data_IF_748151953866
#
_entry.id   IF_748151953866
#
_cell.length_a   1.000
_cell.length_b   1.000
_cell.length_c   1.000
_cell.angle_alpha   90.00
_cell.angle_beta   90.00
_cell.angle_gamma   90.00
#
_symmetry.space_group_name_H-M   'P 1'
#
loop_
_entity.id
_entity.type
_entity.pdbx_description
1 polymer ?
#
# COMPACT_ATOMS: atom_id res chain seq x y z
N UNK A 1 26.91 1.65 11.07
CA UNK A 1 26.22 0.88 10.02
C UNK A 1 25.33 0.79 8.93
N UNK A 2 26.36 0.34 7.94
CA UNK A 2 26.23 1.00 6.60
C UNK A 2 25.21 0.82 5.97
N UNK A 3 24.76 1.99 5.45
CA UNK A 3 23.79 1.64 4.68
C UNK A 3 24.14 1.95 2.81
N UNK A 4 25.18 2.17 2.55
CA UNK A 4 25.27 2.15 1.70
C UNK A 4 25.29 0.79 0.33
N UNK A 5 25.00 -0.52 1.14
CA UNK A 5 24.67 -1.75 0.59
C UNK A 5 23.64 -2.45 0.60
N UNK A 6 22.55 -1.86 0.71
CA UNK A 6 21.10 -2.34 0.50
C UNK A 6 20.55 -2.50 -0.97
N UNK A 7 20.35 -2.92 -1.61
CA UNK A 7 19.76 -3.38 -2.83
C UNK A 7 18.92 -2.41 -3.35
N UNK A 8 19.44 -1.70 -4.41
CA UNK A 8 18.45 -0.65 -5.12
C UNK A 8 17.35 -0.38 -5.85
N UNK A 9 16.74 0.27 -4.16
CA UNK A 9 14.88 0.23 -4.53
C UNK A 9 14.60 0.40 -5.50
N UNK A 10 13.66 -0.24 -6.23
CA UNK A 10 13.45 -0.07 -7.87
C UNK A 10 11.97 1.21 -7.86
N UNK A 11 12.40 1.54 -6.25
CA UNK A 11 11.34 3.21 -6.68
C UNK A 11 11.31 4.24 -7.51
N UNK A 12 12.90 4.13 -7.62
CA UNK A 12 13.30 5.50 -8.44
C UNK A 12 13.08 4.99 -10.10
N UNK A 13 12.77 3.74 -10.64
CA UNK A 13 12.38 3.67 -11.79
C UNK A 13 10.65 4.22 -11.81
N UNK A 14 10.00 4.04 -10.87
CA UNK A 14 8.34 4.41 -11.27
C UNK A 14 8.08 5.88 -11.82
N UNK A 15 7.03 6.60 -12.53
CA UNK A 15 6.25 7.64 -12.26
C UNK A 15 6.79 8.16 -10.83
N UNK A 16 6.39 9.36 -11.16
CA UNK A 16 6.40 10.15 -9.48
C UNK A 16 5.16 10.36 -8.74
N UNK A 17 4.11 9.60 -9.98
CA UNK A 17 2.66 8.96 -8.71
C UNK A 17 2.78 8.02 -8.06
N UNK A 18 3.12 7.29 -8.85
CA UNK A 18 3.52 5.73 -8.26
C UNK A 18 4.67 5.64 -7.65
N UNK A 19 5.66 6.59 -7.06
CA UNK A 19 6.36 6.71 -6.29
C UNK A 19 5.99 7.32 -4.86
N UNK A 20 5.03 8.29 -5.32
CA UNK A 20 4.21 8.75 -4.33
C UNK A 20 3.22 8.11 -2.87
N UNK A 21 2.71 7.06 -4.27
CA UNK A 21 2.01 6.21 -3.67
C UNK A 21 2.73 5.10 -2.98
N UNK A 22 3.01 4.38 -3.86
CA UNK A 22 4.50 3.52 -2.10
C UNK A 22 4.90 3.76 -1.54
N UNK A 23 5.50 5.13 -1.36
CA UNK A 23 6.33 5.81 -0.26
C UNK A 23 5.29 5.86 0.51
N UNK A 24 4.35 6.10 0.42
CA UNK A 24 3.09 6.14 1.12
C UNK A 24 2.31 5.38 1.95
N UNK A 25 2.50 4.43 1.48
CA UNK A 25 2.15 3.03 1.69
C UNK A 25 3.18 2.63 2.52
N UNK A 26 4.24 2.56 2.58
CA UNK A 26 5.68 1.58 2.99
C UNK A 26 5.77 2.33 4.42
N UNK A 27 5.31 3.85 4.26
CA UNK A 27 5.80 4.74 5.68
C UNK A 27 4.22 4.35 6.62
N UNK A 28 3.22 4.39 5.63
CA UNK A 28 2.32 4.22 6.55
C UNK A 28 1.85 6.13 6.54
N UNK A 29 2.30 6.74 6.29
CA UNK A 29 1.72 8.67 6.48
C UNK A 29 1.16 8.42 4.96
N UNK A 30 -0.40 8.18 4.89
CA UNK A 30 -1.00 8.07 4.05
C UNK A 30 -2.59 8.17 4.37
N UNK A 31 -2.92 8.16 3.51
CA UNK A 31 -4.91 8.82 3.46
C UNK A 31 -5.77 7.61 4.13
N UNK A 32 -5.05 6.51 4.55
CA UNK A 32 -6.16 5.68 4.86
C UNK A 32 -6.21 5.37 6.91
N UNK A 33 -7.27 5.20 7.19
CA UNK A 33 -8.23 5.62 8.23
C UNK A 33 -7.05 5.52 9.90
N UNK A 34 -6.08 4.62 9.69
CA UNK A 34 -4.94 4.30 10.98
C UNK A 34 -4.18 5.66 10.85
N UNK A 35 -4.38 6.17 9.85
CA UNK A 35 -2.75 7.79 9.83
C UNK A 35 -3.88 8.30 10.43
N UNK A 36 -4.93 8.62 9.62
CA UNK A 36 -5.50 9.65 10.06
C UNK A 36 -6.41 9.87 11.35
N UNK A 37 -6.64 8.53 12.17
CA UNK A 37 -6.74 9.18 13.42
C UNK A 37 -5.55 9.06 14.05
N UNK A 38 -4.46 8.66 13.44
CA UNK A 38 -3.19 9.44 14.51
C UNK A 38 -2.73 10.62 14.80
N UNK A 39 -3.06 11.16 13.44
CA UNK A 39 -3.02 12.78 12.94
C UNK A 39 -4.28 13.99 13.78
N UNK A 40 -5.41 12.87 14.43
CA UNK A 40 -6.95 13.77 15.25
C UNK A 40 -7.19 13.54 13.77
N UNK A 41 -7.68 13.77 12.62
CA UNK A 41 -8.54 13.98 11.63
C UNK A 41 -9.26 12.95 11.27
N UNK A 42 -9.69 11.40 12.04
CA UNK A 42 -10.69 10.95 11.87
C UNK A 42 -10.63 10.45 13.80
N UNK A 43 -11.56 9.62 13.69
CA UNK A 43 -12.02 9.14 15.00
C UNK A 43 -11.95 7.77 15.82
N UNK A 44 -11.71 7.22 14.06
CA UNK A 44 -11.38 5.44 14.27
C UNK A 44 -10.91 5.47 13.10
N UNK A 45 -10.08 4.44 12.94
CA UNK A 45 -8.88 4.13 12.83
C UNK A 45 -9.96 2.53 11.31
N UNK A 46 -10.82 2.36 12.38
CA UNK A 46 -11.67 1.28 11.55
C UNK A 46 -11.86 1.38 10.37
N UNK A 47 -11.41 -0.09 9.66
CA UNK A 47 -11.47 -0.10 7.87
C UNK A 47 -13.36 -0.13 7.50
N UNK A 48 -13.69 0.26 7.09
CA UNK A 48 -14.99 0.46 5.87
C UNK A 48 -15.52 -1.07 6.14
N UNK A 49 -14.92 -2.14 6.29
CA UNK A 49 -15.01 -3.15 5.52
C UNK A 49 -15.71 -4.34 7.42
N UNK A 50 -15.83 -3.53 8.54
CA UNK A 50 -15.90 -3.83 9.75
C UNK A 50 -14.86 -4.94 10.38
N UNK A 51 -13.91 -5.06 9.77
CA UNK A 51 -13.28 -6.63 9.73
C UNK A 51 -12.10 -5.96 11.06
N UNK A 52 -11.11 -4.67 10.70
CA UNK A 52 -10.07 -4.44 10.76
C UNK A 52 -9.58 -3.19 10.74
N UNK A 53 -8.26 -2.48 11.57
CA UNK A 53 -7.96 -1.14 11.09
C UNK A 53 -7.50 -0.89 10.24
N UNK A 54 -7.90 0.23 9.09
CA UNK A 54 -7.66 0.30 7.63
C UNK A 54 -6.02 0.74 8.12
N UNK A 55 -5.20 -0.12 7.80
CA UNK A 55 -3.32 -0.23 7.50
C UNK A 55 -3.04 -0.45 6.19
N UNK A 56 -1.76 -0.20 6.03
CA UNK A 56 -1.33 -0.57 4.37
C UNK A 56 -1.80 -2.02 4.57
N UNK A 57 -0.98 -2.82 5.57
CA UNK A 57 -1.18 -3.97 5.55
C UNK A 57 -2.32 -4.24 5.04
N UNK A 58 -3.67 -4.28 5.73
CA UNK A 58 -4.68 -4.81 6.08
C UNK A 58 -5.35 -5.01 4.45
N UNK A 59 -5.34 -3.04 4.34
CA UNK A 59 -5.83 -2.31 2.60
C UNK A 59 -5.24 -3.53 1.65
N UNK A 60 -3.70 -3.56 1.82
CA UNK A 60 -2.97 -4.70 0.45
C UNK A 60 -3.16 -6.15 0.83
N UNK A 61 -3.85 -6.46 1.82
CA UNK A 61 -3.12 -8.26 2.42
C UNK A 61 -4.84 -9.01 2.62
N UNK A 62 -5.52 -8.11 3.28
CA UNK A 62 -6.71 -8.78 3.69
C UNK A 62 -7.97 -8.14 3.57
N UNK A 63 -8.38 -6.82 3.43
CA UNK A 63 -9.39 -6.40 3.43
C UNK A 63 -10.18 -6.89 2.27
N UNK A 64 -11.58 -7.09 2.92
CA UNK A 64 -12.49 -7.73 1.84
C UNK A 64 -13.45 -6.75 1.21
N UNK A 65 -12.99 -5.87 1.60
CA UNK A 65 -13.88 -4.67 0.92
C UNK A 65 -12.88 -4.53 -0.51
N UNK A 66 -11.54 -4.91 -1.09
CA UNK A 66 -10.97 -4.74 -2.10
C UNK A 66 -10.31 -5.99 -2.58
N UNK A 67 -11.50 -7.21 -2.41
CA UNK A 67 -10.70 -8.48 -2.65
C UNK A 67 -11.21 -8.74 -4.12
N UNK A 68 -11.75 -8.51 -4.97
CA UNK A 68 -11.59 -8.61 -6.37
C UNK A 68 -10.62 -7.92 -7.20
N UNK A 69 -10.80 -6.74 -6.45
CA UNK A 69 -9.29 -5.69 -6.96
C UNK A 69 -8.02 -6.15 -6.52
N UNK A 70 -7.62 -7.18 -5.59
CA UNK A 70 -6.65 -7.20 -5.15
C UNK A 70 -6.21 -9.22 -6.14
N UNK A 71 -7.68 -9.52 -6.20
CA UNK A 71 -7.41 -10.94 -6.81
C UNK A 71 -7.18 -10.58 -8.45
N UNK A 72 -7.50 -9.82 -8.97
CA UNK A 72 -7.29 -9.22 -10.73
C UNK A 72 -5.97 -8.72 -10.64
N UNK A 73 -4.97 -7.96 -9.73
CA UNK A 73 -4.06 -7.50 -9.53
C UNK A 73 -2.94 -8.56 -9.46
N UNK A 74 -3.14 -9.45 -7.84
CA UNK A 74 -2.28 -10.44 -7.59
C UNK A 74 -3.28 -11.73 -7.59
N UNK A 75 -3.38 -12.73 -8.99
CA UNK A 75 -3.65 -13.68 -9.06
C UNK A 75 -3.03 -14.70 -8.00
N UNK A 76 -2.17 -14.89 -7.87
CA UNK A 76 -1.13 -15.41 -6.88
C UNK A 76 -0.88 -15.01 -5.19
N UNK A 77 -1.01 -15.87 -4.03
CA UNK A 77 -0.80 -15.29 -2.82
C UNK A 77 0.65 -14.35 -3.31
N UNK A 78 0.53 -13.01 -3.06
CA UNK A 78 1.61 -12.02 -3.22
C UNK A 78 1.96 -11.06 -1.66
N UNK A 79 3.09 -11.46 -1.18
CA UNK A 79 3.49 -11.02 0.23
C UNK A 79 3.32 -9.53 0.27
N UNK A 80 3.02 -9.11 1.45
CA UNK A 80 3.56 -7.78 1.66
C UNK A 80 4.60 -7.24 1.47
N UNK A 81 5.73 -7.89 1.60
CA UNK A 81 7.26 -7.53 1.24
C UNK A 81 7.39 -6.85 -0.39
N UNK A 82 6.46 -8.17 -1.43
CA UNK A 82 7.03 -8.20 -2.44
C UNK A 82 6.01 -7.18 -3.46
N UNK A 83 4.88 -6.48 -2.43
CA UNK A 83 4.44 -5.51 -2.67
C UNK A 83 4.77 -4.12 -3.08
N UNK A 84 5.78 -4.10 -1.70
CA UNK A 84 5.86 -2.87 -0.89
C UNK A 84 7.28 -2.42 -1.68
N UNK A 85 8.60 -3.14 -1.50
CA UNK A 85 9.60 -4.02 -1.75
C UNK A 85 10.52 -4.54 -2.82
N UNK A 86 9.02 -4.62 -3.88
CA UNK A 86 9.46 -5.87 -4.74
C UNK A 86 9.97 -5.38 -6.07
N UNK A 87 10.58 -5.99 -7.25
CA UNK A 87 10.75 -5.33 -8.24
C UNK A 87 10.05 -3.90 -8.79
N UNK A 88 10.29 -3.22 -9.83
CA UNK A 88 9.80 -2.14 -10.66
C UNK A 88 8.29 -2.67 -10.89
N UNK A 89 7.79 -3.85 -11.82
CA UNK A 89 6.29 -4.64 -12.28
C UNK A 89 5.87 -4.84 -11.26
N UNK A 90 6.11 -5.02 -9.50
CA UNK A 90 5.65 -4.97 -8.44
C UNK A 90 5.42 -4.01 -7.54
N UNK A 91 6.04 -3.10 -7.81
CA UNK A 91 5.25 -1.91 -7.40
C UNK A 91 4.25 -1.25 -8.04
N UNK A 92 4.75 -0.94 -9.43
CA UNK A 92 3.91 -0.70 -10.45
C UNK A 92 2.12 -1.60 -10.48
N UNK A 93 2.10 -2.44 -10.04
CA UNK A 93 1.02 -3.07 -9.43
C UNK A 93 0.37 -2.49 -8.35
N UNK A 94 1.37 -2.51 -7.78
CA UNK A 94 0.56 -1.63 -5.95
C UNK A 94 0.35 -0.55 -6.36
N UNK A 95 0.73 0.53 -6.94
CA UNK A 95 -0.07 1.50 -7.88
C UNK A 95 -1.16 1.60 -8.53
N UNK A 96 -0.77 0.15 -9.48
CA UNK A 96 -2.06 0.03 -10.11
C UNK A 96 -3.47 -0.75 -9.12
N UNK A 97 -3.41 -1.42 -8.48
CA UNK A 97 -4.30 -1.59 -7.15
C UNK A 97 -5.28 -0.19 -6.86
N UNK A 98 -3.97 0.87 -5.94
CA UNK A 98 -4.13 1.60 -5.77
C UNK A 98 -5.47 2.61 -6.09
N UNK A 99 -4.69 2.59 -7.93
CA UNK A 99 -5.62 3.40 -8.92
C UNK A 99 -7.31 2.86 -9.09
N UNK A 100 -6.98 1.65 -9.19
CA UNK A 100 -8.54 0.91 -9.50
C UNK A 100 -9.66 1.02 -8.48
N UNK A 101 -9.05 0.68 -6.95
CA UNK A 101 -9.62 0.65 -5.94
C UNK A 101 -10.11 2.29 -6.29
N UNK A 102 -9.32 3.18 -6.04
CA UNK A 102 -10.01 4.70 -5.60
C UNK A 102 -9.66 5.40 -4.43
N UNK A 103 -9.17 4.14 -3.44
CA UNK A 103 -8.42 4.60 -2.34
C UNK A 103 -7.63 5.41 -2.34
N UNK A 104 -7.74 6.38 -1.62
CA UNK A 104 -6.64 7.83 -1.37
C UNK A 104 -5.84 7.66 -0.10
N UNK A 105 -4.48 7.41 -0.92
CA UNK A 105 -2.98 7.48 -0.17
C UNK A 105 -2.27 8.64 -0.22
#
# INVERSE_FOLDING_TARGET
MDIIHMYEDALHQLTRHEQTIVFRLRTGHCGLNSHLKRIGIRQSALCHCGEADQTPDHFLQTCQLHCSERKHVWPTGTSLHTKLWGSTQDLEMTAHFVNITGQRI
#
